data_IF_416680169264
#
_entry.id   IF_416680169264
#
_cell.length_a   1.000
_cell.length_b   1.000
_cell.length_c   1.000
_cell.angle_alpha   90.00
_cell.angle_beta   90.00
_cell.angle_gamma   90.00
#
_symmetry.space_group_name_H-M   'P 1'
#
loop_
_entity.id
_entity.type
_entity.pdbx_description
1 polymer ?
#
# COMPACT_ATOMS: atom_id res chain seq x y z
N UNK A 1 -12.65 -13.68 24.54
CA UNK A 1 -11.32 -13.56 24.78
C UNK A 1 -11.06 -12.80 25.90
N UNK A 2 -10.32 -14.40 26.72
CA UNK A 2 -9.61 -13.87 27.94
C UNK A 2 -8.83 -13.35 28.68
N UNK A 3 -8.68 -11.95 27.60
CA UNK A 3 -7.95 -10.80 27.98
C UNK A 3 -9.35 -9.92 29.29
N UNK A 4 -10.35 -9.45 28.01
CA UNK A 4 -11.16 -8.61 28.59
C UNK A 4 -12.12 -9.32 29.71
N UNK A 5 -11.96 -10.71 29.85
CA UNK A 5 -12.89 -11.68 30.81
C UNK A 5 -12.24 -11.64 32.18
N UNK A 6 -10.95 -11.41 32.23
CA UNK A 6 -10.25 -10.81 33.52
C UNK A 6 -10.58 -9.72 33.82
N UNK A 7 -10.53 -8.66 33.06
CA UNK A 7 -10.88 -7.20 33.21
C UNK A 7 -12.42 -7.05 34.34
N UNK A 8 -13.24 -7.48 33.40
CA UNK A 8 -14.47 -7.88 34.24
C UNK A 8 -14.41 -8.63 35.23
N UNK A 9 -13.95 -9.84 35.36
CA UNK A 9 -14.26 -10.48 37.04
C UNK A 9 -12.92 -10.01 38.16
N UNK A 10 -12.22 -9.31 37.43
CA UNK A 10 -11.19 -8.33 38.47
C UNK A 10 -12.09 -7.20 39.07
N UNK A 11 -12.79 -6.75 37.85
CA UNK A 11 -13.74 -5.52 38.45
C UNK A 11 -14.71 -5.96 39.36
N UNK A 12 -15.57 -6.53 38.87
CA UNK A 12 -16.65 -7.64 40.11
C UNK A 12 -16.02 -8.03 41.18
N UNK A 13 -14.81 -8.26 41.54
CA UNK A 13 -14.08 -8.60 42.73
C UNK A 13 -13.62 -7.31 43.47
N UNK A 14 -12.93 -6.08 43.07
CA UNK A 14 -12.47 -5.54 43.20
C UNK A 14 -13.47 -4.56 43.94
N UNK A 15 -14.84 -4.06 43.08
CA UNK A 15 -15.91 -3.79 44.16
C UNK A 15 -16.83 -4.34 44.60
N UNK A 16 -16.93 -5.98 44.40
CA UNK A 16 -17.52 -6.91 45.50
C UNK A 16 -19.00 -6.59 45.24
N UNK A 17 -19.19 -6.69 43.73
CA UNK A 17 -20.46 -6.94 43.02
C UNK A 17 -21.07 -8.10 42.53
N UNK A 18 -21.42 -8.34 41.88
CA UNK A 18 -21.81 -9.66 40.93
C UNK A 18 -21.65 -9.83 39.77
N UNK A 19 -21.97 -8.62 39.56
CA UNK A 19 -21.99 -8.38 37.88
C UNK A 19 -20.87 -7.31 37.45
N UNK A 20 -20.29 -7.60 36.48
CA UNK A 20 -19.51 -6.58 35.80
C UNK A 20 -19.40 -6.82 33.84
N UNK A 21 -19.67 -5.74 33.14
CA UNK A 21 -19.72 -5.58 31.66
C UNK A 21 -18.83 -4.88 31.26
N UNK A 22 -18.46 -4.98 30.18
CA UNK A 22 -17.65 -4.22 28.90
C UNK A 22 -18.31 -4.41 27.67
N UNK A 23 -19.41 -3.25 27.65
CA UNK A 23 -20.08 -3.13 26.73
C UNK A 23 -19.89 -2.11 25.19
N UNK A 24 -20.41 -2.36 24.42
CA UNK A 24 -20.06 -1.20 23.40
C UNK A 24 -21.86 -1.25 22.74
N UNK A 25 -22.03 0.08 22.67
CA UNK A 25 -23.10 0.82 22.50
C UNK A 25 -23.55 1.23 21.07
N UNK A 26 -24.29 0.04 20.14
CA UNK A 26 -24.58 0.55 18.77
C UNK A 26 -25.86 1.40 18.60
N UNK A 27 -25.93 1.67 17.18
CA UNK A 27 -27.57 2.28 16.84
C UNK A 27 -28.83 1.56 17.69
N UNK A 28 -28.76 0.45 17.43
CA UNK A 28 -30.12 -0.48 18.31
C UNK A 28 -30.34 -1.12 19.25
N UNK A 29 -28.54 -1.53 19.57
CA UNK A 29 -28.20 -1.96 20.55
C UNK A 29 -27.24 -2.10 21.72
N UNK A 30 -26.96 -3.00 22.85
CA UNK A 30 -25.82 -2.60 23.48
C UNK A 30 -25.50 -4.23 23.29
N UNK A 31 -24.17 -4.61 23.18
CA UNK A 31 -23.21 -5.71 22.98
C UNK A 31 -22.48 -5.34 23.74
N UNK A 32 -22.17 -7.00 24.21
CA UNK A 32 -21.03 -7.42 25.55
C UNK A 32 -20.18 -7.85 25.30
N UNK A 33 -19.35 -6.87 25.23
CA UNK A 33 -17.50 -7.34 24.68
C UNK A 33 -17.36 -8.95 24.92
N UNK A 34 -17.36 -8.48 26.76
CA UNK A 34 -17.10 -9.39 27.78
C UNK A 34 -18.25 -8.82 28.76
N UNK A 35 -18.84 -10.05 29.35
CA UNK A 35 -19.42 -10.03 30.93
C UNK A 35 -18.98 -11.04 32.05
N UNK A 36 -19.54 -10.84 33.34
CA UNK A 36 -19.19 -11.18 34.61
C UNK A 36 -20.55 -11.69 35.01
N UNK A 37 -20.85 -12.69 35.95
CA UNK A 37 -22.07 -12.67 36.38
C UNK A 37 -23.30 -12.73 35.80
N UNK A 38 -23.39 -12.85 34.49
CA UNK A 38 -24.54 -13.01 33.66
C UNK A 38 -24.16 -13.65 32.41
N UNK A 39 -25.06 -14.27 32.24
CA UNK A 39 -25.16 -15.19 30.49
C UNK A 39 -26.11 -14.46 29.40
N UNK A 40 -25.92 -13.11 29.18
CA UNK A 40 -26.72 -12.32 27.78
C UNK A 40 -25.55 -12.02 27.43
N UNK A 41 -25.57 -11.75 25.81
CA UNK A 41 -24.53 -11.01 24.90
C UNK A 41 -24.97 -9.76 24.88
N UNK A 42 -26.52 -9.41 24.44
CA UNK A 42 -26.50 -8.18 23.99
C UNK A 42 -27.99 -7.86 24.71
N UNK A 43 -28.40 -6.73 24.78
CA UNK A 43 -29.82 -6.15 24.98
C UNK A 43 -29.71 -4.90 23.84
N UNK A 44 -31.37 -4.74 23.60
CA UNK A 44 -31.51 -3.54 23.30
C UNK A 44 -31.23 -1.98 23.61
N UNK A 45 -30.96 -1.15 22.79
CA UNK A 45 -30.26 -0.17 23.05
C UNK A 45 -31.15 0.67 24.51
N UNK A 46 -32.30 0.55 23.91
CA UNK A 46 -33.45 0.95 25.60
C UNK A 46 -34.11 -0.06 25.94
N UNK A 47 -34.29 -0.64 26.90
CA UNK A 47 -33.89 0.14 28.28
C UNK A 47 -32.42 0.24 28.93
N UNK A 48 -31.36 0.34 28.22
CA UNK A 48 -29.59 0.05 28.69
C UNK A 48 -29.25 1.31 29.53
N UNK A 49 -28.49 1.15 30.51
CA UNK A 49 -28.23 2.67 30.97
C UNK A 49 -26.53 2.62 30.42
N UNK A 50 -26.39 1.66 30.01
CA UNK A 50 -25.01 2.18 29.37
C UNK A 50 -25.16 3.13 28.28
N UNK A 51 -26.27 3.11 27.09
CA UNK A 51 -26.64 4.36 26.61
C UNK A 51 -26.55 6.03 27.33
N UNK A 52 -27.62 5.75 28.44
CA UNK A 52 -27.00 6.93 28.90
C UNK A 52 -25.71 7.61 29.23
N UNK A 53 -25.29 6.56 29.92
CA UNK A 53 -23.46 6.62 30.59
C UNK A 53 -22.25 6.63 29.60
N UNK A 54 -22.85 6.97 28.15
CA UNK A 54 -21.84 7.47 26.98
C UNK A 54 -22.25 8.75 26.45
N UNK A 55 -22.89 8.82 27.16
CA UNK A 55 -23.82 10.81 26.40
C UNK A 55 -22.32 12.13 27.64
N UNK A 56 -22.33 10.75 28.80
CA UNK A 56 -21.16 12.21 28.97
C UNK A 56 -20.14 11.43 29.67
N UNK A 57 -18.90 12.36 29.85
CA UNK A 57 -17.55 11.60 29.52
C UNK A 57 -17.09 11.53 31.24
N UNK A 58 -18.38 11.55 32.27
CA UNK A 58 -17.97 11.26 33.65
C UNK A 58 -18.38 10.34 34.04
N UNK A 59 -18.29 9.27 35.18
CA UNK A 59 -18.53 8.62 35.87
C UNK A 59 -20.17 8.32 35.83
N UNK A 60 -20.88 7.37 35.31
CA UNK A 60 -22.45 7.46 35.76
C UNK A 60 -22.64 6.58 36.96
N UNK A 61 -22.89 7.00 38.02
CA UNK A 61 -23.23 6.19 39.26
C UNK A 61 -25.01 6.73 39.38
N UNK A 62 -25.46 5.17 40.27
CA UNK A 62 -26.30 5.26 40.72
C UNK A 62 -26.35 4.02 41.45
N UNK A 63 -26.54 4.61 42.97
CA UNK A 63 -26.32 4.03 44.30
C UNK A 63 -27.79 3.27 44.39
N UNK A 64 -28.68 3.81 44.24
CA UNK A 64 -29.70 2.91 44.53
C UNK A 64 -31.12 3.80 43.16
N UNK A 65 -30.95 2.50 42.09
CA UNK A 65 -32.09 2.57 41.06
C UNK A 65 -33.44 2.78 41.48
N UNK A 66 -33.48 2.88 42.78
CA UNK A 66 -35.39 3.22 43.18
C UNK A 66 -35.81 4.52 43.12
N UNK A 67 -34.68 5.21 43.59
CA UNK A 67 -34.99 6.28 44.26
C UNK A 67 -34.18 7.63 42.61
N UNK A 68 -33.15 7.29 42.05
CA UNK A 68 -32.74 7.88 40.87
C UNK A 68 -33.70 8.27 40.11
N UNK A 69 -33.75 9.45 40.08
CA UNK A 69 -34.83 10.08 38.55
C UNK A 69 -34.45 9.45 37.04
N UNK A 70 -32.89 9.60 37.02
CA UNK A 70 -32.21 8.58 35.96
C UNK A 70 -32.77 7.10 35.23
N UNK A 71 -33.27 6.15 36.39
CA UNK A 71 -33.63 4.91 36.07
C UNK A 71 -34.79 4.50 37.18
N UNK A 72 -35.30 5.34 37.24
CA UNK A 72 -36.66 5.23 37.95
C UNK A 72 -37.55 4.21 37.15
N UNK A 73 -37.86 4.80 35.93
CA UNK A 73 -38.81 4.37 34.99
C UNK A 73 -38.07 3.24 34.07
N UNK A 74 -36.88 2.50 34.68
CA UNK A 74 -36.29 1.76 33.64
C UNK A 74 -36.74 0.20 33.79
N UNK A 75 -37.19 -0.63 33.02
CA UNK A 75 -37.34 -2.08 32.96
C UNK A 75 -36.34 -2.71 33.85
N UNK A 76 -35.14 -2.32 33.52
CA UNK A 76 -34.23 -3.10 33.95
C UNK A 76 -34.52 -3.44 35.77
N UNK A 77 -35.04 -1.88 36.70
CA UNK A 77 -34.88 -1.24 37.41
C UNK A 77 -36.63 -2.44 38.24
N UNK A 78 -37.36 -2.06 37.48
CA UNK A 78 -39.01 -2.19 37.63
C UNK A 78 -39.44 -3.71 37.35
N UNK A 79 -38.67 -4.18 36.97
CA UNK A 79 -38.67 -5.88 36.01
C UNK A 79 -38.14 -6.64 36.95
N UNK A 80 -38.28 -8.09 36.67
CA UNK A 80 -37.45 -9.41 36.69
C UNK A 80 -35.98 -9.21 37.30
N UNK A 81 -35.30 -8.57 36.38
CA UNK A 81 -33.66 -8.50 36.79
C UNK A 81 -33.44 -7.54 37.96
N UNK A 82 -34.38 -7.08 38.39
CA UNK A 82 -33.99 -6.34 39.69
C UNK A 82 -32.66 -5.19 40.07
N UNK A 83 -32.50 -4.55 39.23
CA UNK A 83 -30.89 -3.49 39.45
C UNK A 83 -31.53 -2.84 40.33
N UNK A 84 -30.44 -2.59 41.30
CA UNK A 84 -30.44 -1.30 42.31
C UNK A 84 -29.46 -0.84 42.58
N UNK A 85 -28.14 -1.17 41.67
CA UNK A 85 -26.99 -0.33 42.28
C UNK A 85 -26.31 -0.61 40.25
N UNK A 86 -25.58 0.97 40.11
CA UNK A 86 -25.08 0.66 38.56
C UNK A 86 -24.18 1.65 38.54
N UNK A 87 -22.63 1.17 38.42
CA UNK A 87 -21.55 2.20 38.21
C UNK A 87 -20.97 2.50 36.83
N UNK A 88 -20.80 2.98 35.78
CA UNK A 88 -19.84 2.89 34.53
C UNK A 88 -19.20 4.14 34.37
N UNK A 89 -18.48 3.72 34.20
CA UNK A 89 -16.91 4.63 33.36
C UNK A 89 -17.67 4.28 31.70
N UNK A 90 -17.50 5.54 30.67
CA UNK A 90 -17.20 5.28 29.38
C UNK A 90 -16.00 4.63 28.69
N UNK A 91 -16.09 4.31 28.00
CA UNK A 91 -14.98 3.80 27.17
C UNK A 91 -14.54 4.93 26.03
N UNK A 92 -14.04 5.97 26.34
CA UNK A 92 -13.53 7.25 25.30
C UNK A 92 -12.24 6.85 24.58
N UNK A 93 -12.55 7.07 22.94
CA UNK A 93 -10.97 6.74 22.17
C UNK A 93 -10.33 8.34 22.36
N UNK A 94 -9.13 8.02 21.99
CA UNK A 94 -8.20 9.14 22.12
C UNK A 94 -9.14 10.46 21.20
N UNK A 95 -9.95 10.39 20.56
CA UNK A 95 -10.56 11.32 19.76
C UNK A 95 -11.71 11.97 20.19
N UNK A 96 -11.93 11.28 21.57
CA UNK A 96 -13.16 12.01 22.31
C UNK A 96 -14.45 11.10 21.94
N UNK A 97 -14.56 10.25 21.13
CA UNK A 97 -15.82 9.37 21.12
C UNK A 97 -15.92 8.40 22.28
N UNK A 98 -16.85 8.43 23.15
CA UNK A 98 -17.28 7.52 23.94
C UNK A 98 -17.94 5.78 23.06
N UNK A 99 -17.44 4.83 23.02
CA UNK A 99 -17.83 3.57 22.27
C UNK A 99 -18.61 3.04 23.14
N UNK A 100 -18.80 2.83 24.40
CA UNK A 100 -19.60 2.41 25.62
C UNK A 100 -19.19 2.19 26.47
N UNK A 101 -19.37 1.30 27.61
CA UNK A 101 -18.63 1.15 28.79
C UNK A 101 -17.87 0.54 29.64
N UNK A 102 -17.14 0.69 30.77
CA UNK A 102 -16.68 -0.89 31.72
C UNK A 102 -18.00 -0.06 32.57
N UNK A 103 -18.75 -1.12 33.18
CA UNK A 103 -20.08 -1.03 34.06
C UNK A 103 -19.74 -2.18 35.31
N UNK A 104 -20.80 -1.87 36.37
CA UNK A 104 -20.48 -2.75 37.49
C UNK A 104 -21.85 -2.81 37.87
N UNK A 105 -22.66 -4.00 37.72
CA UNK A 105 -23.97 -3.95 38.49
C UNK A 105 -24.42 -4.82 40.01
N UNK A 106 -25.46 -4.31 40.96
CA UNK A 106 -25.52 -5.01 41.78
C UNK A 106 -27.44 -5.23 42.01
N UNK A 107 -27.92 -6.17 42.90
CA UNK A 107 -29.14 -6.37 42.79
C UNK A 107 -29.83 -5.80 44.02
N UNK A 108 -28.68 -5.37 44.96
CA UNK A 108 -28.77 -4.37 46.28
C UNK A 108 -28.20 -2.86 45.93
N UNK A 109 -28.62 -2.00 46.70
CA UNK A 109 -28.03 -0.47 46.97
C UNK A 109 -26.81 -0.77 47.15
N UNK A 110 -25.88 0.06 46.94
CA UNK A 110 -24.50 0.25 47.35
C UNK A 110 -24.37 2.12 47.51
N UNK A 111 -23.11 1.92 47.97
CA UNK A 111 -22.60 3.53 48.36
C UNK A 111 -21.13 3.25 47.56
N UNK A 112 -20.80 3.56 46.46
CA UNK A 112 -19.19 3.93 45.83
C UNK A 112 -18.24 4.81 46.44
N UNK A 113 -17.44 4.44 46.84
CA UNK A 113 -16.20 5.23 47.33
C UNK A 113 -15.58 6.16 46.05
N UNK A 114 -14.83 7.19 46.68
CA UNK A 114 -14.03 7.29 45.50
C UNK A 114 -12.40 7.03 44.90
N UNK A 115 -12.08 6.10 45.64
CA UNK A 115 -11.14 5.34 44.64
C UNK A 115 -11.75 3.86 44.59
N UNK A 116 -13.03 3.04 44.80
CA UNK A 116 -13.51 2.73 43.88
C UNK A 116 -13.61 3.46 42.62
N UNK A 117 -14.29 4.41 42.11
CA UNK A 117 -14.54 5.01 40.82
C UNK A 117 -13.25 5.13 40.40
N UNK A 118 -12.11 5.58 40.89
CA UNK A 118 -10.74 5.50 40.23
C UNK A 118 -10.07 4.08 39.86
N UNK A 119 -10.63 3.15 40.96
CA UNK A 119 -10.25 1.84 39.99
C UNK A 119 -10.89 1.26 38.89
N UNK A 120 -12.14 1.63 38.80
CA UNK A 120 -13.04 1.63 37.25
C UNK A 120 -12.25 2.29 36.37
N UNK A 121 -11.85 3.46 36.41
CA UNK A 121 -11.83 4.40 35.65
C UNK A 121 -10.14 3.90 35.09
N UNK A 122 -9.49 3.36 35.91
CA UNK A 122 -8.06 2.82 35.61
C UNK A 122 -7.99 1.40 34.97
N UNK A 123 -9.17 0.49 34.99
CA UNK A 123 -9.69 -0.66 34.52
C UNK A 123 -10.31 -0.16 33.21
N UNK A 124 -11.05 0.73 32.83
CA UNK A 124 -11.56 1.16 32.10
C UNK A 124 -10.60 1.94 30.43
N UNK A 125 -9.51 2.49 31.21
CA UNK A 125 -8.29 2.88 30.37
C UNK A 125 -7.57 1.79 30.16
N UNK A 126 -7.63 0.23 30.69
CA UNK A 126 -6.81 -0.61 30.25
C UNK A 126 -7.44 -1.43 29.40
N UNK A 127 -8.83 -0.86 29.31
CA UNK A 127 -9.70 -1.95 28.09
C UNK A 127 -9.73 -0.99 26.83
N UNK A 128 -9.83 0.24 26.65
CA UNK A 128 -9.44 1.05 25.82
C UNK A 128 -8.11 0.69 25.09
N UNK A 129 -6.49 0.63 25.50
CA UNK A 129 -5.73 0.57 25.46
C UNK A 129 -5.35 -1.10 24.85
N UNK A 130 -6.16 -2.15 25.21
CA UNK A 130 -6.38 -3.21 24.64
C UNK A 130 -7.02 -3.37 23.30
N UNK A 131 -8.21 -2.49 22.84
CA UNK A 131 -9.34 -2.01 21.85
C UNK A 131 -8.36 -1.45 21.13
N UNK A 132 -7.60 -0.43 21.27
CA UNK A 132 -6.82 0.42 20.25
C UNK A 132 -5.48 -0.55 19.74
N UNK A 133 -4.84 -1.32 20.70
CA UNK A 133 -3.88 -2.16 20.52
C UNK A 133 -4.34 -2.65 19.30
N UNK A 134 -5.26 -3.49 19.47
CA UNK A 134 -6.10 -4.62 18.69
C UNK A 134 -6.06 -3.89 17.34
N UNK A 135 -7.37 -2.88 17.28
CA UNK A 135 -7.68 -2.13 16.03
C UNK A 135 -6.34 -2.09 15.35
N UNK A 136 -4.79 -1.35 15.92
CA UNK A 136 -3.92 -1.00 15.22
C UNK A 136 -3.34 -2.67 14.56
N UNK A 137 -3.16 -3.50 15.78
CA UNK A 137 -2.74 -4.71 15.25
C UNK A 137 -3.46 -5.35 13.12
N UNK A 138 -5.04 -5.03 13.70
CA UNK A 138 -5.59 -5.89 12.44
C UNK A 138 -5.36 -4.45 11.03
N UNK A 139 -4.93 -3.10 11.12
CA UNK A 139 -4.68 -2.29 10.53
C UNK A 139 -3.42 -2.50 9.50
N UNK A 140 -2.44 -2.71 10.66
CA UNK A 140 -1.23 -3.36 10.19
C UNK A 140 -1.57 -4.93 9.45
N UNK A 141 -1.77 -5.64 9.64
CA UNK A 141 -1.61 -7.09 8.87
C UNK A 141 -2.71 -6.76 7.93
N UNK A 142 -3.77 -5.82 7.17
CA UNK A 142 -4.22 -5.34 6.26
C UNK A 142 -3.51 -4.84 5.23
N UNK A 143 -2.43 -3.64 6.00
CA UNK A 143 -1.64 -3.05 4.98
C UNK A 143 -0.94 -3.98 4.23
N UNK A 144 -0.46 -4.81 5.45
CA UNK A 144 0.81 -6.08 5.25
C UNK A 144 0.72 -7.06 3.97
N UNK A 145 -0.80 -7.58 3.82
CA UNK A 145 -1.76 -8.16 2.92
C UNK A 145 -1.77 -7.28 1.88
N UNK A 146 -2.34 -5.98 1.77
CA UNK A 146 -1.98 -5.08 0.37
C UNK A 146 -1.23 -5.35 -0.52
N UNK A 147 -0.02 -4.95 0.62
CA UNK A 147 1.36 -5.11 0.06
C UNK A 147 2.04 -6.06 -0.49
N UNK A 148 1.59 -7.37 0.15
CA UNK A 148 2.01 -8.92 -0.66
C UNK A 148 1.17 -9.17 -1.47
N UNK A 149 -0.05 -8.70 -1.79
CA UNK A 149 -1.08 -8.87 -3.20
C UNK A 149 -0.06 -7.99 -4.15
N UNK A 150 0.32 -6.76 -3.98
CA UNK A 150 0.67 -6.00 -5.17
C UNK A 150 2.05 -6.60 -5.54
N UNK A 151 3.15 -7.08 -4.23
CA UNK A 151 4.65 -7.76 -4.40
C UNK A 151 4.09 -8.85 -5.71
N UNK A 152 3.10 -9.68 -5.43
CA UNK A 152 2.69 -10.74 -5.88
C UNK A 152 1.87 -10.89 -7.64
N UNK A 153 1.78 -9.50 -7.50
CA UNK A 153 1.07 -9.14 -9.16
C UNK A 153 2.46 -8.65 -9.74
N UNK A 154 3.33 -7.55 -9.04
CA UNK A 154 4.55 -7.11 -9.77
C UNK A 154 5.97 -8.25 -10.30
N UNK A 155 5.52 -9.42 -9.20
CA UNK A 155 6.27 -10.74 -9.68
C UNK A 155 5.86 -11.04 -10.81
N UNK A 156 4.86 -11.44 -11.09
CA UNK A 156 4.29 -12.42 -11.85
C UNK A 156 4.33 -11.50 -12.97
N UNK A 157 3.78 -10.11 -13.59
CA UNK A 157 4.37 -9.63 -14.66
C UNK A 157 5.75 -9.61 -15.06
N UNK A 158 6.29 -9.81 -13.98
CA UNK A 158 8.12 -9.17 -14.78
C UNK A 158 8.82 -10.82 -15.06
N UNK A 159 7.93 -11.59 -14.41
CA UNK A 159 8.36 -13.38 -14.91
C UNK A 159 7.68 -12.95 -16.15
N UNK A 160 6.75 -12.96 -16.62
CA UNK A 160 5.84 -12.96 -18.08
C UNK A 160 6.63 -12.21 -18.83
N UNK A 161 6.45 -11.42 -18.49
CA UNK A 161 7.59 -10.24 -19.76
C UNK A 161 9.23 -10.48 -19.97
N UNK A 162 10.02 -11.26 -18.88
CA UNK A 162 11.13 -12.54 -18.70
C UNK A 162 11.02 -13.60 -19.97
N UNK A 163 9.90 -14.18 -19.36
CA UNK A 163 8.96 -15.51 -20.48
C UNK A 163 8.86 -15.19 -22.24
N UNK A 164 8.62 -13.99 -21.83
CA UNK A 164 8.20 -13.94 -23.31
C UNK A 164 9.56 -12.91 -24.19
N UNK A 165 10.43 -12.54 -23.32
CA UNK A 165 11.45 -12.06 -23.74
C UNK A 165 12.35 -13.49 -24.76
N UNK A 166 12.57 -14.19 -23.44
CA UNK A 166 12.89 -15.38 -24.04
C UNK A 166 12.32 -16.19 -25.01
N UNK A 167 11.15 -16.06 -24.93
CA UNK A 167 10.26 -16.87 -26.24
C UNK A 167 11.06 -16.11 -27.69
N UNK A 168 11.21 -15.13 -27.52
CA UNK A 168 11.25 -14.30 -28.79
C UNK A 168 12.10 -14.57 -29.03
N UNK A 169 13.35 -14.63 -28.19
CA UNK A 169 14.58 -15.22 -28.38
C UNK A 169 15.01 -16.40 -29.31
N UNK A 170 14.30 -17.82 -28.67
CA UNK A 170 14.01 -18.99 -28.82
C UNK A 170 13.77 -19.13 -30.19
N UNK A 171 12.66 -18.35 -31.03
CA UNK A 171 12.32 -18.85 -32.29
C UNK A 171 13.45 -17.35 -32.84
N UNK A 172 14.42 -17.16 -33.06
CA UNK A 172 15.65 -16.45 -33.51
C UNK A 172 16.63 -16.67 -33.76
N UNK A 173 16.90 -18.03 -32.96
CA UNK A 173 17.92 -18.90 -32.91
C UNK A 173 18.37 -19.37 -34.17
N UNK A 174 18.90 -19.25 -34.85
CA UNK A 174 19.92 -19.74 -36.30
C UNK A 174 20.98 -20.79 -35.69
N UNK A 175 21.15 -22.03 -35.59
CA UNK A 175 21.53 -22.92 -34.56
C UNK A 175 22.86 -22.86 -34.36
N UNK A 176 24.02 -21.49 -34.70
CA UNK A 176 25.06 -21.46 -35.01
C UNK A 176 26.14 -20.81 -33.58
N UNK A 177 24.98 -20.03 -32.80
CA UNK A 177 25.58 -18.87 -32.33
C UNK A 177 25.09 -19.20 -30.61
N UNK A 178 24.96 -20.27 -30.04
CA UNK A 178 23.99 -20.56 -29.07
C UNK A 178 24.26 -19.81 -27.81
N UNK A 179 25.76 -19.09 -27.57
CA UNK A 179 26.70 -18.51 -26.69
C UNK A 179 26.25 -17.21 -26.48
N UNK A 180 26.88 -16.48 -27.82
CA UNK A 180 25.66 -15.25 -27.90
C UNK A 180 24.07 -14.60 -28.01
N UNK A 181 23.68 -15.52 -28.18
CA UNK A 181 22.29 -15.72 -27.62
C UNK A 181 21.78 -15.73 -26.16
N UNK A 182 22.80 -17.11 -25.37
CA UNK A 182 22.49 -16.94 -23.52
C UNK A 182 22.82 -15.52 -23.19
N UNK A 183 23.83 -15.11 -23.86
CA UNK A 183 24.33 -14.14 -23.51
C UNK A 183 23.60 -12.69 -23.69
N UNK A 184 23.03 -12.93 -24.53
CA UNK A 184 21.77 -11.39 -24.48
C UNK A 184 20.68 -12.09 -23.61
N UNK A 185 20.33 -13.11 -23.41
CA UNK A 185 19.21 -13.22 -22.60
C UNK A 185 19.43 -13.00 -21.41
N UNK A 186 20.78 -13.40 -21.01
CA UNK A 186 21.27 -13.19 -19.48
C UNK A 186 21.46 -11.26 -19.47
N UNK A 187 22.16 -10.37 -19.98
CA UNK A 187 22.14 -9.63 -20.04
C UNK A 187 20.87 -8.29 -20.48
N UNK A 188 19.61 -9.23 -20.90
CA UNK A 188 18.28 -8.76 -20.99
C UNK A 188 17.55 -8.99 -19.20
N UNK A 189 17.33 -10.15 -18.68
CA UNK A 189 17.14 -10.62 -17.44
C UNK A 189 17.95 -9.45 -16.56
N UNK A 190 19.33 -9.30 -16.43
CA UNK A 190 20.08 -8.42 -15.93
C UNK A 190 19.39 -7.22 -15.77
N UNK A 191 19.08 -6.01 -17.02
CA UNK A 191 18.33 -5.05 -17.32
C UNK A 191 16.85 -4.80 -16.30
N UNK A 192 16.33 -6.19 -16.93
CA UNK A 192 14.93 -6.31 -16.10
C UNK A 192 15.08 -6.42 -14.21
N UNK A 193 15.92 -6.33 -14.19
CA UNK A 193 16.50 -6.58 -12.50
C UNK A 193 17.10 -5.46 -11.82
N UNK A 194 17.72 -4.50 -12.61
CA UNK A 194 18.43 -3.37 -12.69
C UNK A 194 16.66 -2.06 -12.37
N UNK A 195 16.32 -2.30 -13.33
CA UNK A 195 14.82 -1.39 -13.85
C UNK A 195 14.35 -1.69 -12.56
N UNK A 196 13.86 -2.80 -11.72
CA UNK A 196 13.16 -3.64 -10.87
C UNK A 196 13.86 -2.66 -8.97
N UNK A 197 15.16 -2.77 -9.65
CA UNK A 197 15.61 -2.46 -8.13
C UNK A 197 15.43 -0.99 -7.67
N UNK A 198 15.57 -0.27 -9.13
CA UNK A 198 15.43 1.50 -8.82
C UNK A 198 13.77 1.64 -8.55
N UNK A 199 13.26 0.50 -8.76
CA UNK A 199 11.62 0.93 -8.29
C UNK A 199 11.42 0.55 -6.78
N UNK A 200 12.18 0.16 -6.35
CA UNK A 200 12.01 -0.59 -5.01
C UNK A 200 12.47 0.85 -3.80
N UNK A 201 13.28 1.89 -4.30
CA UNK A 201 13.40 2.45 -4.02
C UNK A 201 12.60 4.16 -3.08
N UNK A 202 11.58 4.07 -4.54
CA UNK A 202 10.46 5.02 -4.53
C UNK A 202 9.47 4.14 -4.22
N UNK A 203 8.18 4.40 -3.09
CA UNK A 203 7.06 3.93 -2.68
C UNK A 203 5.69 4.78 -3.52
N UNK A 204 6.21 6.06 -4.57
CA UNK A 204 5.41 6.85 -4.91
C UNK A 204 4.47 6.32 -6.18
N UNK A 205 3.18 7.04 -6.75
CA UNK A 205 2.48 5.87 -7.94
C UNK A 205 3.39 6.72 -9.12
N UNK A 206 4.28 7.85 -8.94
CA UNK A 206 4.91 8.45 -10.18
C UNK A 206 6.48 8.18 -9.91
N UNK A 207 6.99 8.40 -11.04
CA UNK A 207 8.62 8.43 -10.95
C UNK A 207 9.02 9.62 -11.34
N UNK A 208 10.40 10.06 -11.11
CA UNK A 208 10.71 11.20 -11.70
C UNK A 208 12.26 10.48 -13.20
N UNK A 209 11.23 10.36 -14.44
CA UNK A 209 11.74 10.13 -15.45
C UNK A 209 13.07 10.20 -16.04
N UNK A 210 13.51 11.18 -15.61
CA UNK A 210 14.72 12.50 -16.03
C UNK A 210 16.17 11.83 -14.66
N UNK A 211 15.46 11.29 -13.71
CA UNK A 211 16.61 11.02 -12.70
C UNK A 211 16.64 10.02 -12.46
N UNK A 212 15.78 8.76 -12.93
CA UNK A 212 15.99 7.06 -13.37
C UNK A 212 16.91 7.28 -14.81
N UNK A 213 16.63 7.90 -15.98
CA UNK A 213 17.51 7.54 -16.75
C UNK A 213 18.57 8.03 -16.75
N UNK A 214 19.26 8.52 -15.82
CA UNK A 214 20.31 9.07 -15.40
C UNK A 214 21.46 7.82 -14.72
N UNK A 215 20.31 7.29 -13.52
CA UNK A 215 20.90 6.59 -12.52
C UNK A 215 20.76 4.96 -13.95
N UNK A 216 19.94 4.62 -14.82
CA UNK A 216 20.30 3.51 -15.58
C UNK A 216 21.35 3.72 -16.44
N UNK A 217 21.61 5.07 -17.24
CA UNK A 217 22.51 5.20 -18.04
C UNK A 217 23.90 5.85 -17.22
N UNK A 218 24.49 5.77 -16.13
CA UNK A 218 25.35 5.85 -15.34
C UNK A 218 25.59 4.15 -15.09
N UNK A 219 25.20 3.66 -14.75
CA UNK A 219 25.33 2.09 -14.72
C UNK A 219 25.66 1.41 -16.12
N UNK A 220 25.03 1.56 -17.09
CA UNK A 220 25.12 1.31 -18.32
C UNK A 220 26.09 1.71 -19.00
N UNK A 221 26.93 2.86 -18.40
CA UNK A 221 27.87 3.35 -19.03
C UNK A 221 29.51 2.46 -18.41
N UNK A 222 29.26 2.29 -17.20
CA UNK A 222 30.39 1.93 -16.68
C UNK A 222 30.17 0.19 -17.51
N UNK A 223 29.64 -0.55 -17.41
CA UNK A 223 29.56 -2.08 -18.04
C UNK A 223 29.58 -1.99 -19.68
N UNK A 224 29.70 -0.74 -19.86
CA UNK A 224 29.72 -0.60 -21.86
C UNK A 224 30.95 -0.06 -22.16
N UNK A 225 31.72 0.39 -21.27
CA UNK A 225 32.88 1.52 -21.08
C UNK A 225 32.56 2.70 -21.99
N UNK A 226 31.27 3.47 -21.71
CA UNK A 226 30.83 4.42 -22.96
C UNK A 226 30.76 5.40 -22.46
N UNK A 227 31.05 6.67 -22.95
CA UNK A 227 30.65 7.74 -22.49
C UNK A 227 29.22 8.04 -22.52
N UNK A 228 27.74 8.15 -21.79
CA UNK A 228 26.37 8.18 -21.99
C UNK A 228 26.15 9.30 -21.34
N UNK A 229 25.58 10.46 -21.80
CA UNK A 229 25.14 12.12 -21.14
C UNK A 229 23.38 11.82 -21.02
N UNK A 230 22.75 12.23 -20.31
CA UNK A 230 21.61 12.04 -19.59
C UNK A 230 21.15 13.95 -19.39
N UNK A 231 19.92 14.24 -20.46
CA UNK A 231 19.81 15.70 -20.23
C UNK A 231 17.66 15.46 -20.60
N UNK A 232 17.41 16.08 -19.77
CA UNK A 232 15.77 15.94 -19.83
C UNK A 232 14.95 17.15 -19.27
N UNK A 233 13.75 17.06 -19.45
CA UNK A 233 12.80 17.36 -18.63
C UNK A 233 12.82 17.25 -17.39
N UNK A 234 12.22 17.81 -15.95
CA UNK A 234 11.58 17.30 -15.34
C UNK A 234 10.44 16.71 -15.06
N UNK A 235 10.17 15.41 -15.14
CA UNK A 235 8.83 15.15 -15.03
C UNK A 235 8.46 13.89 -14.54
N UNK A 236 7.23 13.59 -13.90
CA UNK A 236 6.93 11.94 -13.25
C UNK A 236 5.73 11.49 -14.24
N UNK A 237 6.08 10.11 -14.65
CA UNK A 237 5.71 9.66 -15.38
C UNK A 237 5.33 8.25 -14.33
N UNK A 238 3.73 7.45 -14.80
CA UNK A 238 3.79 6.37 -13.93
C UNK A 238 4.67 5.22 -13.78
N UNK A 239 4.75 4.61 -13.06
CA UNK A 239 5.82 4.00 -12.51
C UNK A 239 5.79 2.62 -13.99
N UNK A 240 4.65 1.85 -14.36
CA UNK A 240 4.20 0.97 -15.45
C UNK A 240 4.44 1.79 -16.62
N UNK A 241 5.10 2.68 -16.95
CA UNK A 241 5.48 3.35 -18.20
C UNK A 241 6.99 3.34 -18.08
N UNK A 242 7.59 3.78 -16.76
CA UNK A 242 8.89 3.57 -16.50
C UNK A 242 9.83 2.67 -16.91
N UNK A 243 8.97 1.44 -16.75
CA UNK A 243 9.98 0.22 -16.86
C UNK A 243 9.76 -0.24 -18.31
N UNK A 244 8.91 0.51 -18.91
CA UNK A 244 8.72 -0.10 -20.71
C UNK A 244 10.19 1.09 -21.43
N UNK A 245 9.68 2.27 -20.68
CA UNK A 245 11.30 3.22 -21.09
C UNK A 245 12.63 2.77 -20.75
N UNK A 246 13.05 2.27 -19.86
CA UNK A 246 14.34 2.08 -18.89
C UNK A 246 14.69 0.64 -19.73
N UNK A 247 13.50 -0.31 -19.90
CA UNK A 247 13.93 -1.40 -21.42
C UNK A 247 14.59 -0.95 -22.90
N UNK A 248 13.83 -0.05 -23.17
CA UNK A 248 14.03 0.73 -24.63
C UNK A 248 15.40 1.44 -24.71
N UNK A 249 15.69 1.97 -23.22
CA UNK A 249 16.93 3.01 -23.16
C UNK A 249 18.00 1.47 -23.02
N UNK A 250 17.85 0.67 -22.77
CA UNK A 250 18.67 -0.65 -22.51
C UNK A 250 19.34 -1.03 -23.73
N UNK A 251 18.45 -0.96 -24.72
CA UNK A 251 18.51 -1.87 -25.79
C UNK A 251 18.65 -0.65 -26.93
N UNK A 252 18.28 0.52 -26.86
CA UNK A 252 18.81 1.35 -27.72
C UNK A 252 20.34 1.89 -27.52
N UNK A 253 20.62 1.76 -26.14
CA UNK A 253 21.71 2.44 -25.66
C UNK A 253 22.99 1.02 -26.05
N UNK A 254 22.70 -0.10 -25.71
CA UNK A 254 23.23 -1.22 -26.04
C UNK A 254 24.04 -0.97 -27.57
N UNK A 255 22.98 -1.15 -28.53
CA UNK A 255 22.60 -0.92 -29.98
C UNK A 255 23.83 -0.15 -30.21
N UNK A 256 23.61 1.28 -29.81
CA UNK A 256 24.50 2.28 -29.98
C UNK A 256 26.02 2.33 -29.62
N UNK A 257 26.12 1.06 -28.51
CA UNK A 257 27.70 0.74 -28.16
C UNK A 257 28.31 -0.08 -28.67
N UNK A 258 27.22 -1.35 -29.65
CA UNK A 258 27.68 -2.23 -30.73
C UNK A 258 27.82 -1.44 -32.03
N UNK A 259 27.22 -0.21 -32.20
CA UNK A 259 26.93 -0.66 -33.97
C UNK A 259 27.21 1.01 -34.28
N UNK A 260 27.12 2.07 -33.04
CA UNK A 260 27.51 3.37 -32.74
C UNK A 260 29.17 3.39 -32.71
N UNK A 261 29.62 4.72 -32.82
CA UNK A 261 30.95 5.08 -32.02
C UNK A 261 30.30 6.46 -31.31
N UNK A 262 31.85 6.63 -30.91
CA UNK A 262 31.80 8.04 -29.52
C UNK A 262 31.24 8.29 -28.45
N UNK A 263 30.29 8.73 -28.07
CA UNK A 263 29.27 9.64 -27.11
C UNK A 263 27.72 8.97 -27.70
N UNK A 264 27.06 8.49 -26.47
CA UNK A 264 25.80 8.42 -26.31
C UNK A 264 24.68 9.55 -25.62
N UNK A 265 24.03 10.16 -26.40
CA UNK A 265 23.05 10.97 -25.91
C UNK A 265 21.82 10.38 -25.69
N UNK A 266 21.46 10.52 -24.52
CA UNK A 266 19.74 10.12 -24.00
C UNK A 266 19.12 11.46 -23.41
N UNK A 267 17.77 11.87 -24.52
CA UNK A 267 17.38 13.25 -23.95
C UNK A 267 15.70 12.16 -23.45
N UNK A 268 15.15 12.81 -22.57
CA UNK A 268 13.47 12.89 -22.23
C UNK A 268 13.08 14.54 -22.05
N UNK A 269 12.38 14.59 -23.27
CA UNK A 269 11.33 15.76 -23.81
C UNK A 269 10.03 15.46 -23.28
N UNK A 270 9.67 16.98 -22.36
CA UNK A 270 8.05 16.91 -22.58
C UNK A 270 7.30 17.99 -23.25
N UNK A 271 6.23 17.62 -24.23
CA UNK A 271 5.80 18.38 -24.57
C UNK A 271 4.30 18.51 -24.38
N UNK A 272 3.52 19.45 -24.85
CA UNK A 272 2.24 19.75 -24.41
C UNK A 272 0.88 18.70 -24.64
N UNK A 273 1.64 17.79 -25.40
CA UNK A 273 0.71 16.44 -25.99
C UNK A 273 1.21 14.95 -26.17
N UNK A 274 2.62 15.46 -25.47
CA UNK A 274 3.55 13.73 -25.70
C UNK A 274 4.11 13.88 -25.09
N UNK A 275 5.21 12.88 -24.47
CA UNK A 275 6.57 12.70 -24.26
C UNK A 275 7.77 12.28 -25.35
N UNK A 276 8.58 12.43 -25.23
CA UNK A 276 9.64 12.03 -26.44
C UNK A 276 11.05 11.44 -25.34
N UNK A 277 11.82 10.14 -25.74
CA UNK A 277 12.64 9.64 -25.36
C UNK A 277 13.67 9.69 -26.40
N UNK A 278 14.80 10.50 -26.10
CA UNK A 278 15.66 9.93 -28.12
C UNK A 278 17.04 9.42 -27.44
N UNK A 279 17.63 8.81 -27.62
CA UNK A 279 18.64 8.23 -27.96
C UNK A 279 19.50 8.31 -29.17
N UNK A 280 20.83 9.09 -28.73
CA UNK A 280 21.50 8.81 -30.24
C UNK A 280 22.82 8.97 -30.03
N UNK A 281 23.72 7.99 -31.18
CA UNK A 281 25.53 7.78 -31.39
C UNK A 281 25.78 8.69 -31.67
N UNK A 282 27.07 8.89 -32.52
CA UNK A 282 27.88 9.11 -32.78
C UNK A 282 28.67 8.78 -33.95
N UNK A 283 28.09 7.35 -34.45
CA UNK A 283 28.29 6.34 -35.50
C UNK A 283 28.54 6.98 -36.47
N UNK A 284 28.36 6.05 -38.27
CA UNK A 284 28.12 5.76 -39.11
C UNK A 284 26.85 6.22 -39.65
N UNK A 285 25.72 6.54 -38.90
CA UNK A 285 24.33 6.51 -39.10
C UNK A 285 23.84 5.39 -39.33
N UNK A 286 22.62 5.47 -39.67
CA UNK A 286 21.75 4.26 -40.19
C UNK A 286 21.25 4.33 -41.84
N UNK A 287 21.72 3.00 -42.60
CA UNK A 287 21.45 2.48 -43.92
C UNK A 287 20.03 3.31 -44.50
N UNK A 288 20.22 4.01 -45.61
CA UNK A 288 19.45 5.03 -45.85
C UNK A 288 17.54 3.71 -46.49
N UNK A 289 17.92 3.07 -46.21
CA UNK A 289 16.53 2.06 -46.45
C UNK A 289 16.22 1.69 -45.03
N UNK A 290 16.67 1.77 -43.87
CA UNK A 290 16.11 1.63 -42.82
C UNK A 290 15.09 1.53 -42.05
N UNK A 291 14.00 0.62 -41.99
CA UNK A 291 12.77 0.59 -41.70
C UNK A 291 12.78 0.24 -39.96
N UNK A 292 12.74 0.55 -38.72
CA UNK A 292 12.36 -0.03 -37.53
C UNK A 292 11.18 -1.19 -37.58
N UNK A 293 10.66 -0.98 -38.42
CA UNK A 293 9.40 -2.09 -38.16
C UNK A 293 9.76 -2.86 -39.28
N UNK A 294 10.56 -2.84 -40.07
CA UNK A 294 10.68 -4.52 -41.22
C UNK A 294 10.92 -5.73 -40.48
N UNK A 295 10.23 -7.01 -41.12
CA UNK A 295 10.30 -8.10 -40.85
C UNK A 295 11.59 -8.36 -40.43
N UNK A 296 12.54 -7.85 -40.67
CA UNK A 296 14.01 -8.46 -41.15
C UNK A 296 15.00 -7.51 -39.61
N UNK A 297 14.10 -6.37 -39.10
CA UNK A 297 15.12 -6.12 -37.93
C UNK A 297 15.18 -7.51 -37.26
N UNK A 298 16.45 -7.04 -36.67
CA UNK A 298 17.01 -7.82 -35.16
C UNK A 298 15.85 -7.49 -34.47
N UNK A 299 16.16 -8.79 -33.56
CA UNK A 299 15.62 -8.84 -32.21
C UNK A 299 15.27 -8.09 -31.31
N UNK A 300 16.55 -7.15 -31.13
CA UNK A 300 16.28 -6.02 -30.36
C UNK A 300 15.89 -4.79 -31.03
N UNK A 301 15.64 -4.90 -32.40
CA UNK A 301 14.16 -3.53 -32.60
C UNK A 301 13.01 -3.88 -32.62
N UNK A 302 13.18 -5.49 -32.60
CA UNK A 302 11.46 -6.04 -32.70
C UNK A 302 10.95 -5.94 -30.95
N UNK A 303 12.00 -5.61 -30.13
CA UNK A 303 11.79 -5.38 -28.67
C UNK A 303 11.35 -4.15 -28.77
N UNK A 304 12.05 -3.10 -29.12
CA UNK A 304 11.98 -1.86 -28.96
C UNK A 304 10.48 -1.53 -29.20
N UNK A 305 9.87 -2.06 -31.21
CA UNK A 305 8.71 -1.58 -31.19
C UNK A 305 7.90 -2.19 -30.27
N UNK A 306 7.92 -3.65 -30.27
CA UNK A 306 6.69 -3.90 -29.18
C UNK A 306 6.41 -3.18 -27.73
N UNK A 307 7.66 -2.84 -26.99
CA UNK A 307 7.96 -1.37 -25.61
C UNK A 307 6.85 -0.51 -26.27
N UNK A 308 7.61 0.22 -27.40
CA UNK A 308 6.79 1.61 -27.77
C UNK A 308 5.31 1.21 -28.36
N UNK A 309 4.99 -0.04 -28.48
CA UNK A 309 3.22 0.02 -29.08
C UNK A 309 2.63 -0.31 -27.73
N UNK A 310 3.53 -0.67 -26.63
CA UNK A 310 2.63 -0.72 -25.48
C UNK A 310 2.84 0.60 -24.68
N UNK A 311 3.77 1.61 -25.04
CA UNK A 311 3.06 2.61 -24.41
C UNK A 311 2.26 3.43 -25.67
N UNK A 312 1.89 2.82 -25.97
CA UNK A 312 0.76 3.57 -27.27
C UNK A 312 1.93 4.84 -28.42
N UNK A 313 2.94 4.68 -28.20
CA UNK A 313 3.91 5.15 -28.97
C UNK A 313 4.49 5.07 -30.23
N UNK A 314 5.07 5.26 -30.88
CA UNK A 314 5.31 5.55 -32.26
C UNK A 314 7.18 5.69 -32.26
N UNK A 315 7.86 4.93 -32.71
CA UNK A 315 9.36 5.00 -32.69
C UNK A 315 9.92 5.43 -34.37
N UNK A 316 10.61 6.03 -34.34
CA UNK A 316 11.56 6.75 -35.43
C UNK A 316 12.65 6.35 -35.57
N UNK A 317 13.09 6.61 -36.55
CA UNK A 317 14.50 6.61 -36.52
C UNK A 317 15.31 7.31 -38.10
N UNK A 318 16.62 7.77 -37.37
CA UNK A 318 16.80 8.86 -38.15
C UNK A 318 18.42 9.54 -38.28
N UNK A 319 19.39 10.15 -39.26
CA UNK A 319 19.99 11.03 -39.13
C UNK A 319 20.47 11.67 -37.59
N UNK A 320 21.22 12.01 -37.24
CA UNK A 320 21.72 13.11 -36.25
C UNK A 320 21.26 14.17 -36.76
N UNK A 321 20.61 15.63 -36.08
CA UNK A 321 20.50 16.85 -36.61
C UNK A 321 21.89 17.23 -36.64
N UNK A 322 22.74 17.01 -35.39
CA UNK A 322 24.21 17.78 -35.42
C UNK A 322 25.47 16.95 -35.96
N UNK A 323 25.75 16.28 -36.75
CA UNK A 323 26.71 15.58 -37.29
C UNK A 323 26.63 13.79 -37.79
N UNK A 324 27.47 13.43 -37.92
CA UNK A 324 27.19 11.88 -38.24
C UNK A 324 26.79 11.32 -36.85
N UNK A 325 25.82 10.02 -37.32
CA UNK A 325 25.44 9.61 -36.12
C UNK A 325 23.80 8.86 -36.98
N UNK A 326 23.57 7.85 -35.74
CA UNK A 326 21.82 7.63 -35.54
C UNK A 326 21.12 7.93 -34.23
N UNK A 327 19.63 8.66 -34.75
CA UNK A 327 19.05 8.77 -33.78
C UNK A 327 17.89 8.09 -33.63
N UNK A 328 17.24 8.04 -32.26
CA UNK A 328 15.84 6.64 -32.51
C UNK A 328 15.17 7.47 -31.73
N UNK A 329 13.73 8.03 -31.84
CA UNK A 329 12.97 8.39 -31.15
C UNK A 329 11.63 7.76 -30.95
N UNK A 330 11.40 7.87 -29.78
CA UNK A 330 10.06 7.32 -28.86
C UNK A 330 8.86 8.08 -28.83
N UNK A 331 7.64 8.86 -29.23
CA UNK A 331 6.59 9.46 -28.79
C UNK A 331 5.56 8.73 -28.69
N UNK A 332 5.16 9.34 -27.30
CA UNK A 332 4.28 8.49 -26.34
C UNK A 332 3.44 9.29 -25.93
N UNK A 333 1.88 8.98 -25.70
CA UNK A 333 0.92 10.44 -24.95
C UNK A 333 1.27 10.22 -23.56
N UNK A 334 1.20 11.90 -22.51
CA UNK A 334 1.34 11.18 -20.98
C UNK A 334 0.68 10.20 -20.42
N UNK A 335 -0.31 9.78 -20.33
CA UNK A 335 -0.84 8.53 -19.99
C UNK A 335 -1.04 7.41 -20.31
N UNK A 336 0.09 6.78 -20.86
CA UNK A 336 1.05 5.92 -21.22
C UNK A 336 0.88 5.03 -20.32
#
# INVERSE_FOLDING_TARGET
DGAFDRITALAARRLGVPISIISIVDEDRIWFKSHHGIHVEQIDREPGLCASAIMEDAPYLVEDARIDPRSLANPLVAGEFGLRFYAAVPLTTSDGHSLGTLCVIDKEPRSIEDHQVEDLKDLASIVMDQLELRLSSLKAIERANLLAKEIDHRVKNNLQFVSGLLKMQSRSADIGDGAAHLQSAANRVASVAQVHRHFYADTGEAVSCTEFLRSLCEDLGSILEREITVDGDEGRIPAKSIQAIGLITNELVTNAAKHGRGKIDVSFRISDNANKLIVCDEGQGLPGDFDPYAATAGLGMRVITALASQLQGILSAGPREDGEGACFVIEFPHNA
#
